data_IF_057023086842
#
_entry.id   IF_057023086842
#
_cell.length_a   1.000
_cell.length_b   1.000
_cell.length_c   1.000
_cell.angle_alpha   90.00
_cell.angle_beta   90.00
_cell.angle_gamma   90.00
#
_symmetry.space_group_name_H-M   'P 1'
#
loop_
_entity.id
_entity.type
_entity.pdbx_description
1 polymer ?
#
# COMPACT_ATOMS: atom_id res chain seq x y z
N UNK A 1 8.24 -39.33 43.03
CA UNK A 1 8.31 -39.15 41.80
C UNK A 1 7.45 -37.25 41.37
N UNK A 2 8.43 -36.25 41.13
CA UNK A 2 7.92 -35.53 41.49
C UNK A 2 9.07 -34.49 39.91
N UNK A 3 7.86 -33.70 39.18
CA UNK A 3 8.16 -33.43 37.91
C UNK A 3 8.55 -32.07 38.56
N UNK A 4 10.05 -31.39 38.00
CA UNK A 4 10.58 -30.18 37.89
C UNK A 4 10.08 -29.66 36.42
N UNK A 5 9.22 -28.55 36.47
CA UNK A 5 9.01 -27.87 35.48
C UNK A 5 10.09 -27.10 35.61
N UNK A 6 10.70 -26.75 34.45
CA UNK A 6 11.59 -26.12 34.02
C UNK A 6 11.35 -24.70 33.15
N UNK A 7 11.60 -23.51 33.86
CA UNK A 7 11.14 -22.27 33.45
C UNK A 7 12.38 -22.10 32.44
N UNK A 8 11.60 -21.76 31.41
CA UNK A 8 12.99 -20.81 30.51
C UNK A 8 12.76 -19.99 30.42
N UNK A 9 14.19 -18.82 30.84
CA UNK A 9 13.93 -17.57 31.01
C UNK A 9 14.79 -17.78 29.63
N UNK A 10 13.80 -16.45 28.51
CA UNK A 10 14.27 -15.95 27.73
C UNK A 10 14.69 -14.81 28.02
N UNK A 11 15.97 -14.63 28.19
CA UNK A 11 16.78 -13.60 28.40
C UNK A 11 16.93 -12.35 26.95
N UNK A 12 16.04 -11.10 27.30
CA UNK A 12 16.33 -10.29 25.79
C UNK A 12 17.36 -9.39 26.34
N UNK A 13 18.47 -9.69 25.30
CA UNK A 13 19.83 -9.02 25.35
C UNK A 13 19.73 -8.24 24.65
N UNK A 14 19.14 -6.63 24.67
CA UNK A 14 19.47 -5.38 24.43
C UNK A 14 21.07 -5.32 24.16
N UNK A 15 21.14 -5.42 22.57
CA UNK A 15 22.42 -4.81 22.24
C UNK A 15 22.08 -3.47 21.89
N UNK A 16 22.78 -2.69 22.49
CA UNK A 16 23.08 -1.18 22.08
C UNK A 16 24.02 -1.01 20.69
N UNK A 17 23.35 -0.97 20.03
CA UNK A 17 23.93 -0.23 19.11
C UNK A 17 25.38 0.89 18.88
N UNK A 18 26.05 1.02 19.34
CA UNK A 18 26.84 2.45 19.82
C UNK A 18 27.62 2.40 18.12
N UNK A 19 27.68 3.11 17.30
CA UNK A 19 28.42 4.06 16.08
C UNK A 19 29.40 4.79 16.50
N UNK A 20 30.51 3.85 16.91
CA UNK A 20 31.71 4.51 17.26
C UNK A 20 32.15 4.73 15.31
N UNK A 21 32.36 5.87 15.10
CA UNK A 21 32.97 6.05 14.00
C UNK A 21 34.26 5.94 14.03
N UNK A 22 35.33 5.29 13.10
CA UNK A 22 36.79 6.09 13.21
C UNK A 22 36.78 6.27 11.19
N UNK A 23 37.86 6.80 10.73
CA UNK A 23 37.62 7.60 9.43
C UNK A 23 39.02 6.96 8.83
N UNK A 24 38.62 6.13 7.92
CA UNK A 24 39.26 5.87 6.70
C UNK A 24 39.32 6.42 5.39
N UNK A 25 40.20 7.03 4.67
CA UNK A 25 40.55 7.65 3.43
C UNK A 25 39.44 7.09 2.41
N UNK A 26 39.27 7.75 1.59
CA UNK A 26 38.48 7.51 -0.02
C UNK A 26 39.72 8.76 -0.97
N UNK A 27 40.20 8.01 -1.51
CA UNK A 27 40.23 7.94 -2.95
C UNK A 27 39.62 7.90 -3.76
N UNK A 28 39.44 8.57 -5.15
CA UNK A 28 38.27 8.61 -6.03
C UNK A 28 38.26 7.73 -7.14
N UNK A 29 37.14 7.83 -7.12
CA UNK A 29 36.95 6.46 -8.90
C UNK A 29 37.38 7.53 -9.90
N UNK A 30 37.54 6.75 -11.12
CA UNK A 30 38.21 7.24 -12.39
C UNK A 30 36.63 7.75 -12.93
N UNK A 31 35.90 8.42 -13.70
CA UNK A 31 35.39 8.47 -14.93
C UNK A 31 35.94 8.29 -16.06
N UNK A 32 34.74 7.37 -17.00
CA UNK A 32 35.03 6.93 -17.93
C UNK A 32 33.74 5.25 -18.02
N UNK A 33 33.06 6.27 -19.01
CA UNK A 33 32.11 5.03 -20.18
C UNK A 33 31.72 3.98 -19.74
N UNK A 34 30.52 3.94 -20.13
CA UNK A 34 29.29 3.05 -20.13
C UNK A 34 29.59 1.82 -21.42
N UNK A 35 29.76 0.93 -20.31
CA UNK A 35 29.50 -0.54 -20.67
C UNK A 35 28.84 -1.16 -19.77
N UNK A 36 27.62 -1.76 -20.19
CA UNK A 36 27.04 -2.97 -20.02
C UNK A 36 27.89 -4.04 -19.44
N UNK A 37 27.25 -4.30 -18.19
CA UNK A 37 28.18 -5.52 -17.47
C UNK A 37 28.21 -6.38 -18.28
N UNK A 38 28.93 -7.50 -18.33
CA UNK A 38 28.81 -9.07 -19.15
C UNK A 38 27.46 -10.07 -18.61
N UNK A 39 26.73 -9.70 -19.45
CA UNK A 39 25.72 -11.26 -19.14
C UNK A 39 26.98 -12.56 -19.41
N UNK A 40 26.27 -13.29 -18.17
CA UNK A 40 27.06 -15.06 -18.54
C UNK A 40 26.05 -15.40 -19.72
N UNK A 41 26.88 -16.05 -21.09
CA UNK A 41 26.26 -16.44 -21.95
C UNK A 41 24.97 -17.39 -21.64
N UNK A 42 24.57 -17.95 -21.09
CA UNK A 42 23.89 -18.69 -20.20
C UNK A 42 22.32 -18.41 -19.36
N UNK A 43 22.07 -17.49 -19.91
CA UNK A 43 20.27 -17.23 -19.78
C UNK A 43 19.37 -17.38 -20.75
N UNK A 44 17.92 -18.08 -20.14
CA UNK A 44 16.72 -18.15 -20.85
C UNK A 44 16.63 -17.58 -21.75
N UNK A 45 16.27 -18.10 -23.57
CA UNK A 45 15.81 -17.06 -24.32
C UNK A 45 14.29 -16.38 -23.77
N UNK A 46 14.24 -15.01 -23.58
CA UNK A 46 12.97 -14.64 -22.94
C UNK A 46 11.83 -14.00 -24.52
N UNK A 47 10.84 -14.04 -24.07
CA UNK A 47 9.63 -13.53 -24.87
C UNK A 47 9.86 -11.95 -25.19
N UNK A 48 9.73 -11.27 -26.22
CA UNK A 48 9.67 -9.70 -25.81
C UNK A 48 9.59 -9.07 -25.10
N UNK A 49 9.62 -8.47 -24.30
CA UNK A 49 9.18 -7.35 -23.22
C UNK A 49 9.34 -8.04 -21.66
N UNK A 50 10.04 -9.20 -21.81
CA UNK A 50 10.04 -9.84 -20.54
C UNK A 50 11.82 -9.50 -19.92
N UNK A 51 12.22 -10.01 -18.94
CA UNK A 51 13.28 -9.50 -18.49
C UNK A 51 13.82 -10.23 -17.24
N UNK A 52 14.88 -10.84 -16.54
CA UNK A 52 15.24 -11.11 -15.43
C UNK A 52 15.03 -10.07 -14.60
N UNK A 53 14.31 -10.50 -13.39
CA UNK A 53 14.45 -9.37 -12.33
C UNK A 53 14.76 -10.30 -11.44
N UNK A 54 15.60 -11.12 -11.14
CA UNK A 54 16.43 -11.60 -10.40
C UNK A 54 16.96 -12.97 -10.60
N UNK A 55 18.16 -13.48 -9.99
CA UNK A 55 18.46 -14.92 -9.92
C UNK A 55 19.43 -15.55 -8.76
N UNK A 56 18.92 -17.19 -8.82
CA UNK A 56 19.53 -17.47 -7.89
C UNK A 56 19.78 -19.30 -8.03
N UNK A 57 20.98 -19.42 -7.64
CA UNK A 57 20.91 -20.78 -7.84
C UNK A 57 20.89 -21.85 -6.48
N UNK A 58 20.49 -22.76 -6.79
CA UNK A 58 20.22 -23.89 -5.81
C UNK A 58 19.46 -25.17 -5.75
N UNK A 59 19.43 -26.41 -4.71
CA UNK A 59 18.33 -27.31 -5.30
C UNK A 59 17.39 -27.17 -5.10
N UNK A 60 15.99 -26.85 -5.58
CA UNK A 60 14.68 -26.51 -5.20
C UNK A 60 13.87 -27.98 -5.54
N UNK A 61 14.75 -29.07 -6.05
CA UNK A 61 14.06 -30.34 -6.87
C UNK A 61 13.97 -31.45 -6.37
N UNK A 62 15.17 -31.68 -4.87
CA UNK A 62 15.49 -32.57 -4.61
C UNK A 62 16.62 -33.54 -5.07
N UNK A 63 17.22 -33.10 -6.28
CA UNK A 63 17.80 -34.11 -6.92
C UNK A 63 19.29 -33.92 -6.67
N UNK A 64 19.75 -33.21 -5.69
CA UNK A 64 20.94 -32.58 -5.27
C UNK A 64 22.12 -32.23 -6.06
N UNK A 65 21.27 -31.60 -7.32
CA UNK A 65 21.82 -30.92 -8.52
C UNK A 65 20.90 -29.50 -8.46
N UNK A 66 22.42 -28.70 -8.58
CA UNK A 66 21.96 -27.39 -8.46
C UNK A 66 21.34 -26.87 -9.75
N UNK A 67 19.88 -26.01 -9.62
CA UNK A 67 19.33 -25.27 -10.90
C UNK A 67 19.66 -24.11 -10.96
N UNK A 68 19.03 -23.58 -11.80
CA UNK A 68 19.47 -21.67 -12.47
C UNK A 68 17.36 -21.22 -11.78
N UNK A 69 17.83 -20.40 -10.93
CA UNK A 69 16.23 -20.48 -10.38
C UNK A 69 16.06 -18.40 -11.24
N UNK A 70 15.27 -18.66 -11.98
CA UNK A 70 14.84 -17.07 -12.54
C UNK A 70 13.52 -16.32 -12.03
N UNK A 71 13.91 -15.15 -11.50
CA UNK A 71 12.86 -14.37 -11.25
C UNK A 71 12.34 -14.03 -12.78
N UNK A 72 11.35 -13.83 -13.39
CA UNK A 72 10.78 -13.62 -14.60
C UNK A 72 9.60 -12.58 -14.75
N UNK A 73 9.95 -11.22 -15.32
CA UNK A 73 8.46 -10.38 -15.30
C UNK A 73 8.30 -9.51 -16.52
N UNK A 74 7.31 -9.43 -17.19
CA UNK A 74 6.99 -8.15 -18.16
C UNK A 74 7.05 -6.91 -17.82
N UNK A 75 7.84 -6.04 -19.00
CA UNK A 75 7.88 -4.67 -18.55
C UNK A 75 7.56 -4.26 -19.34
N UNK A 76 6.24 -3.12 -18.87
CA UNK A 76 5.29 -2.28 -19.77
C UNK A 76 5.95 -1.11 -20.86
N UNK A 77 7.59 -0.65 -20.74
CA UNK A 77 8.40 -0.01 -21.35
C UNK A 77 9.39 -0.20 -20.74
N UNK A 78 10.78 -0.36 -21.95
CA UNK A 78 12.03 -0.98 -21.74
C UNK A 78 12.24 0.29 -20.61
N UNK A 79 12.18 1.25 -20.18
CA UNK A 79 12.94 2.33 -19.07
C UNK A 79 11.84 1.69 -18.04
N UNK A 80 10.92 1.45 -17.68
CA UNK A 80 10.25 1.09 -16.68
C UNK A 80 10.76 0.38 -15.27
N UNK A 81 10.24 0.35 -14.36
CA UNK A 81 11.25 0.02 -13.27
C UNK A 81 10.01 -0.91 -12.48
N UNK A 82 8.77 -1.11 -13.17
CA UNK A 82 7.75 -1.63 -12.90
C UNK A 82 7.43 -3.31 -13.77
N UNK A 83 7.72 -4.23 -13.35
CA UNK A 83 7.15 -5.69 -13.91
C UNK A 83 5.82 -6.02 -13.56
N UNK A 84 5.58 -6.52 -14.23
CA UNK A 84 3.86 -7.20 -14.28
C UNK A 84 4.20 -9.09 -14.82
N UNK A 85 3.39 -9.29 -14.62
CA UNK A 85 3.56 -10.83 -15.49
C UNK A 85 4.22 -12.00 -15.02
N UNK A 86 4.70 -12.06 -13.62
CA UNK A 86 5.66 -12.14 -13.00
C UNK A 86 5.60 -14.00 -12.73
N UNK A 87 7.02 -14.40 -12.79
CA UNK A 87 7.00 -15.86 -13.13
C UNK A 87 8.21 -16.63 -12.35
N UNK A 88 8.25 -17.61 -11.92
CA UNK A 88 9.09 -18.36 -11.91
C UNK A 88 9.74 -19.23 -12.45
N UNK A 89 10.93 -19.18 -13.02
CA UNK A 89 12.18 -20.46 -14.20
C UNK A 89 13.04 -20.77 -13.73
N UNK A 90 12.46 -22.18 -13.15
CA UNK A 90 13.65 -23.21 -12.79
C UNK A 90 14.49 -24.28 -13.86
N UNK A 91 15.65 -23.99 -14.24
CA UNK A 91 16.33 -24.32 -15.47
C UNK A 91 17.16 -25.47 -14.79
N UNK A 92 17.29 -26.53 -15.62
CA UNK A 92 18.47 -26.88 -14.83
C UNK A 92 19.68 -27.36 -15.87
N UNK A 93 21.08 -27.56 -15.22
CA UNK A 93 21.83 -26.74 -15.91
C UNK A 93 23.09 -27.32 -16.81
N UNK A 94 22.22 -28.97 -16.84
CA UNK A 94 22.73 -30.06 -17.65
C UNK A 94 22.39 -30.53 -18.83
N UNK A 95 21.12 -30.52 -18.22
CA UNK A 95 19.78 -31.10 -19.46
C UNK A 95 19.19 -30.20 -19.83
N UNK A 96 19.07 -28.73 -19.56
CA UNK A 96 18.61 -27.60 -19.88
C UNK A 96 16.61 -28.02 -19.90
N UNK A 97 16.39 -28.28 -19.60
CA UNK A 97 15.44 -28.83 -18.65
C UNK A 97 14.39 -27.62 -17.88
N UNK A 98 13.07 -27.42 -18.42
CA UNK A 98 12.84 -26.28 -17.74
C UNK A 98 11.43 -26.17 -16.86
N UNK A 99 11.44 -25.64 -16.05
CA UNK A 99 9.85 -25.91 -14.98
C UNK A 99 9.50 -24.34 -14.72
N UNK A 100 8.31 -23.76 -15.07
CA UNK A 100 7.85 -22.76 -15.24
C UNK A 100 6.49 -22.64 -14.36
N UNK A 101 6.77 -21.71 -13.29
CA UNK A 101 5.45 -21.35 -12.21
C UNK A 101 5.07 -19.81 -12.49
N UNK A 102 3.89 -19.58 -13.15
CA UNK A 102 3.17 -18.24 -12.87
C UNK A 102 2.85 -17.90 -11.44
N UNK A 103 2.94 -16.39 -11.10
CA UNK A 103 2.34 -16.18 -10.15
C UNK A 103 1.38 -15.36 -10.71
N UNK A 104 0.26 -16.07 -9.71
CA UNK A 104 -1.05 -14.65 -10.14
C UNK A 104 -1.08 -13.92 -9.57
N UNK A 105 -1.75 -12.33 -10.06
CA UNK A 105 -2.52 -11.01 -9.50
C UNK A 105 -1.31 -10.46 -8.67
N UNK A 106 0.18 -10.51 -9.36
CA UNK A 106 1.16 -10.18 -9.06
C UNK A 106 1.78 -9.30 -10.21
N UNK A 107 2.45 -7.62 -9.48
CA UNK A 107 3.22 -6.96 -10.31
C UNK A 107 3.76 -5.52 -9.33
N UNK A 108 5.00 -5.31 -9.69
CA UNK A 108 5.42 -4.78 -8.79
C UNK A 108 7.14 -3.98 -9.05
N UNK A 109 7.82 -3.40 -8.38
CA UNK A 109 9.05 -3.05 -8.27
C UNK A 109 10.12 -3.82 -7.35
N UNK A 110 11.36 -4.02 -7.98
CA UNK A 110 12.52 -4.56 -7.20
C UNK A 110 12.89 -6.10 -6.72
N UNK A 111 11.83 -6.89 -7.22
CA UNK A 111 11.32 -8.16 -6.72
C UNK A 111 12.89 -8.85 -6.66
N UNK A 112 12.59 -9.81 -5.42
CA UNK A 112 13.97 -10.74 -5.36
C UNK A 112 13.45 -11.55 -5.05
N UNK A 113 14.21 -12.85 -5.12
CA UNK A 113 13.97 -14.52 -4.48
C UNK A 113 14.95 -14.52 -3.55
N UNK A 114 14.84 -15.40 -2.59
CA UNK A 114 15.58 -15.87 -1.36
C UNK A 114 15.03 -17.44 -1.58
N UNK A 115 16.03 -18.51 -1.58
CA UNK A 115 15.92 -20.03 -1.21
C UNK A 115 16.04 -20.42 0.29
N UNK A 116 15.37 -20.95 0.75
CA UNK A 116 15.04 -21.62 1.92
C UNK A 116 14.35 -22.96 2.40
N UNK A 117 14.60 -23.75 3.02
CA UNK A 117 13.78 -24.70 3.42
C UNK A 117 12.13 -24.40 4.31
N UNK A 118 11.22 -24.31 3.74
CA UNK A 118 10.18 -23.96 4.53
C UNK A 118 9.11 -24.97 4.59
N UNK A 119 9.20 -25.72 4.10
CA UNK A 119 8.44 -27.26 4.31
C UNK A 119 8.73 -28.61 4.96
N UNK A 120 10.35 -28.17 5.57
CA UNK A 120 10.49 -28.97 6.52
C UNK A 120 11.35 -29.94 5.93
N UNK A 121 11.60 -30.25 4.65
CA UNK A 121 12.07 -31.44 3.78
C UNK A 121 13.15 -31.81 3.33
N UNK A 122 14.10 -30.74 3.81
CA UNK A 122 15.77 -30.26 3.83
C UNK A 122 15.74 -30.03 2.38
N UNK A 123 14.73 -29.62 1.24
CA UNK A 123 15.32 -28.71 -0.28
C UNK A 123 14.51 -27.55 0.03
N UNK A 124 15.43 -26.99 -0.55
CA UNK A 124 14.72 -25.15 -1.12
C UNK A 124 13.79 -24.87 -1.68
N UNK A 125 12.89 -24.13 -1.03
CA UNK A 125 11.34 -23.82 -1.61
C UNK A 125 11.98 -22.01 -2.11
N UNK A 126 11.14 -21.66 -2.80
CA UNK A 126 11.55 -20.28 -3.87
C UNK A 126 10.47 -19.26 -3.03
N UNK A 127 11.10 -18.32 -2.41
CA UNK A 127 10.90 -17.10 -1.63
C UNK A 127 10.99 -16.02 -2.71
N UNK A 128 9.25 -15.48 -3.23
CA UNK A 128 9.40 -13.79 -3.70
C UNK A 128 9.26 -12.98 -3.19
N UNK A 129 9.65 -11.52 -3.11
CA UNK A 129 9.23 -10.70 -2.54
C UNK A 129 9.14 -9.38 -3.63
N UNK A 130 7.60 -8.85 -3.38
CA UNK A 130 7.68 -8.33 -4.72
C UNK A 130 6.76 -6.56 -4.34
N UNK A 131 7.59 -6.14 -4.20
CA UNK A 131 7.02 -4.51 -3.57
C UNK A 131 6.14 -3.74 -4.38
N UNK A 132 5.06 -3.48 -3.98
CA UNK A 132 3.99 -2.83 -4.99
C UNK A 132 4.44 -0.69 -5.36
N UNK A 133 5.39 -0.36 -4.73
CA UNK A 133 5.76 1.11 -5.09
C UNK A 133 5.09 1.99 -4.60
N UNK A 134 3.95 1.89 -3.54
CA UNK A 134 2.99 2.74 -3.46
C UNK A 134 3.51 3.16 -1.71
N UNK A 135 3.51 4.25 -1.35
CA UNK A 135 3.06 5.08 0.09
C UNK A 135 2.52 4.19 1.27
N UNK A 136 2.12 3.39 0.80
CA UNK A 136 1.39 2.61 1.60
C UNK A 136 2.14 1.41 2.12
N UNK A 137 3.73 1.32 1.18
CA UNK A 137 4.20 0.06 1.92
C UNK A 137 4.13 -1.35 1.32
N UNK A 138 2.96 -2.07 1.09
CA UNK A 138 3.02 -2.79 0.54
C UNK A 138 3.57 -3.73 0.10
N UNK A 139 3.55 -5.15 0.31
CA UNK A 139 4.67 -5.91 -0.69
C UNK A 139 3.74 -7.56 -1.07
N UNK A 140 3.91 -7.76 -2.01
CA UNK A 140 3.34 -9.13 -2.26
C UNK A 140 3.90 -10.19 -2.36
N UNK A 141 3.87 -11.40 -1.04
CA UNK A 141 5.00 -12.40 -1.40
C UNK A 141 4.27 -13.72 -1.56
N UNK A 142 5.41 -14.53 -2.36
CA UNK A 142 4.79 -15.77 -2.61
C UNK A 142 6.05 -16.96 -2.59
N UNK A 143 5.61 -18.19 -1.51
CA UNK A 143 6.47 -18.95 -1.72
C UNK A 143 5.95 -20.56 -2.92
N UNK A 144 6.85 -20.96 -3.30
CA UNK A 144 6.69 -21.92 -4.42
C UNK A 144 7.29 -23.27 -3.80
N UNK A 145 7.01 -23.98 -4.14
CA UNK A 145 7.71 -25.49 -3.87
C UNK A 145 7.77 -26.03 -5.02
N UNK A 146 9.14 -26.54 -5.22
CA UNK A 146 8.98 -27.63 -6.62
C UNK A 146 9.47 -29.15 -6.62
N UNK A 147 9.25 -29.19 -5.11
CA UNK A 147 9.21 -30.83 -4.66
C UNK A 147 7.98 -31.73 -5.20
N UNK A 148 7.74 -32.69 -6.26
CA UNK A 148 6.95 -33.06 -7.28
C UNK A 148 6.63 -32.21 -8.23
N UNK A 149 4.98 -31.91 -8.00
CA UNK A 149 4.63 -31.09 -9.08
C UNK A 149 4.38 -29.17 -8.72
N UNK A 150 5.07 -28.79 -8.90
CA UNK A 150 5.39 -27.55 -8.96
C UNK A 150 4.11 -26.60 -8.37
N UNK A 151 3.88 -26.08 -6.86
CA UNK A 151 2.81 -25.21 -6.12
C UNK A 151 3.19 -24.56 -5.28
N UNK A 152 2.27 -23.39 -5.58
CA UNK A 152 2.22 -22.31 -4.65
C UNK A 152 1.76 -22.67 -3.30
N UNK A 153 2.61 -22.33 -2.28
CA UNK A 153 2.11 -22.74 -1.01
C UNK A 153 2.02 -21.29 0.10
N UNK A 154 2.65 -20.48 -0.36
CA UNK A 154 2.17 -19.11 0.22
C UNK A 154 1.49 -18.42 -0.82
N UNK A 155 0.43 -18.04 -0.79
CA UNK A 155 -0.53 -17.32 -2.05
C UNK A 155 -1.30 -15.84 -2.01
N UNK A 156 -1.86 -15.10 -1.90
CA UNK A 156 -3.07 -14.16 -2.15
C UNK A 156 -3.41 -14.36 -0.82
N UNK A 157 -3.66 -15.34 -0.32
CA UNK A 157 -4.64 -15.90 0.83
C UNK A 157 -3.86 -15.26 2.15
N UNK A 158 -2.80 -15.81 1.99
CA UNK A 158 -1.73 -15.68 3.04
C UNK A 158 -1.28 -14.31 3.19
N UNK A 159 -0.90 -13.77 2.27
CA UNK A 159 -0.48 -12.64 1.77
C UNK A 159 -1.46 -11.03 2.45
N UNK A 160 -2.83 -11.56 2.76
CA UNK A 160 -3.52 -11.08 4.01
C UNK A 160 -3.32 -11.05 5.16
N UNK A 161 -2.62 -11.85 5.83
CA UNK A 161 -1.48 -12.03 6.80
C UNK A 161 -2.78 -12.25 8.05
N UNK A 162 -2.82 -11.56 9.39
CA UNK A 162 -3.53 -11.51 10.72
C UNK A 162 -4.80 -10.61 10.27
N UNK A 163 -5.72 -11.13 10.46
CA UNK A 163 -7.27 -10.55 10.09
C UNK A 163 -7.74 -9.97 11.44
N UNK A 164 -7.99 -8.77 11.53
CA UNK A 164 -8.32 -8.70 12.76
C UNK A 164 -9.25 -7.27 12.48
N UNK A 165 -10.28 -6.57 13.15
CA UNK A 165 -11.03 -5.85 13.33
C UNK A 165 -10.78 -4.80 14.69
N UNK A 166 -11.00 -3.38 14.34
CA UNK A 166 -10.62 -2.43 15.42
C UNK A 166 -11.52 -1.50 15.36
N UNK A 167 -12.04 -0.79 16.37
CA UNK A 167 -12.51 0.26 16.98
C UNK A 167 -11.76 1.39 17.50
N UNK A 168 -12.18 2.38 17.51
CA UNK A 168 -12.02 3.73 18.78
C UNK A 168 -13.25 3.34 19.98
N UNK A 169 -12.13 4.33 21.18
CA UNK A 169 -12.74 3.68 22.29
C UNK A 169 -12.61 5.10 23.03
N UNK A 170 -13.45 5.22 24.19
CA UNK A 170 -13.15 6.36 25.26
C UNK A 170 -11.76 6.12 25.68
N UNK A 171 -11.29 7.58 25.89
CA UNK A 171 -10.08 7.76 26.78
C UNK A 171 -8.61 8.13 25.66
N UNK A 172 -8.50 8.22 24.45
CA UNK A 172 -8.22 8.14 23.61
C UNK A 172 -6.96 6.46 23.13
N UNK A 173 -8.15 5.67 23.15
CA UNK A 173 -8.13 4.42 23.39
C UNK A 173 -8.57 3.55 21.98
N UNK A 174 -7.89 2.34 21.61
CA UNK A 174 -8.32 1.65 20.61
C UNK A 174 -8.68 -0.17 21.03
N UNK A 175 -9.58 -0.80 20.56
CA UNK A 175 -9.24 -1.85 20.95
C UNK A 175 -9.66 -2.75 19.43
N UNK A 176 -8.64 -3.84 19.50
CA UNK A 176 -8.03 -4.49 18.10
C UNK A 176 -8.90 -6.16 18.85
N UNK A 177 -9.88 -6.41 17.70
CA UNK A 177 -10.11 -8.24 17.92
C UNK A 177 -9.25 -8.93 16.54
N UNK A 178 -8.74 -10.12 17.28
CA UNK A 178 -8.21 -11.09 16.00
C UNK A 178 -9.65 -11.96 15.91
N UNK A 179 -9.47 -12.22 14.53
CA UNK A 179 -10.75 -12.68 14.06
C UNK A 179 -10.53 -14.29 14.69
N UNK A 180 -9.80 -14.71 14.58
CA UNK A 180 -9.60 -16.48 14.82
C UNK A 180 -9.31 -16.70 16.48
N UNK A 181 -9.04 -16.21 17.19
CA UNK A 181 -8.58 -16.60 18.60
C UNK A 181 -9.62 -15.86 19.46
N UNK A 182 -10.76 -14.50 18.60
CA UNK A 182 -11.60 -13.82 19.13
C UNK A 182 -10.99 -12.92 20.18
N UNK A 183 -9.49 -12.60 20.60
CA UNK A 183 -8.48 -12.44 21.36
C UNK A 183 -8.52 -10.40 21.10
N UNK A 184 -8.44 -10.16 22.46
CA UNK A 184 -8.60 -8.52 21.95
C UNK A 184 -7.04 -7.60 22.46
N UNK A 185 -6.66 -6.88 21.72
CA UNK A 185 -5.91 -5.83 22.46
C UNK A 185 -5.75 -4.67 22.36
N UNK A 186 -5.76 -3.99 23.53
CA UNK A 186 -5.66 -2.53 23.77
C UNK A 186 -4.70 -1.77 23.65
N UNK A 187 -4.85 -0.61 22.38
CA UNK A 187 -4.16 0.61 21.69
C UNK A 187 -4.21 1.50 22.54
N UNK A 188 -3.12 2.25 23.49
CA UNK A 188 -2.96 3.46 23.50
C UNK A 188 -2.80 4.18 22.79
N UNK A 189 -3.62 5.31 22.36
CA UNK A 189 -3.50 6.38 21.37
C UNK A 189 -3.39 7.91 22.05
N UNK A 190 -2.44 7.75 22.95
CA UNK A 190 -2.56 9.04 23.66
C UNK A 190 -1.14 9.82 23.17
N UNK A 191 -0.14 9.30 22.45
CA UNK A 191 0.51 9.97 21.21
C UNK A 191 0.14 10.93 20.48
N UNK A 192 -1.30 10.70 20.04
CA UNK A 192 -1.88 11.49 19.34
C UNK A 192 -3.19 12.22 19.62
N UNK A 193 -3.21 12.34 20.82
CA UNK A 193 -4.32 12.82 21.13
C UNK A 193 -4.62 14.35 20.75
N UNK A 194 -4.15 15.80 20.52
CA UNK A 194 -4.13 16.08 19.56
C UNK A 194 -4.64 16.66 18.40
N UNK A 195 -4.30 15.10 17.78
CA UNK A 195 -4.58 15.39 16.66
C UNK A 195 -6.03 14.85 16.24
N UNK A 196 -6.11 14.07 17.52
CA UNK A 196 -7.85 12.76 17.06
C UNK A 196 -8.72 14.37 17.94
N UNK A 197 -8.54 15.31 18.64
CA UNK A 197 -9.17 16.41 18.76
C UNK A 197 -9.42 17.05 17.96
N UNK A 198 -8.12 17.51 17.16
CA UNK A 198 -8.90 18.15 16.13
C UNK A 198 -9.09 17.90 15.27
N UNK A 199 -9.46 16.30 14.67
CA UNK A 199 -9.75 15.76 13.95
C UNK A 199 -11.71 15.55 14.18
N UNK A 200 -11.69 16.13 15.27
CA UNK A 200 -13.50 15.51 16.49
C UNK A 200 -13.71 14.28 16.31
N UNK A 201 -12.46 13.07 16.43
CA UNK A 201 -12.41 11.93 17.23
C UNK A 201 -13.39 11.77 18.03
N UNK A 202 -12.70 12.87 19.00
CA UNK A 202 -12.62 12.75 20.79
C UNK A 202 -12.67 14.28 20.80
N UNK A 203 -13.30 14.35 22.29
CA UNK A 203 -13.54 15.71 22.61
C UNK A 203 -11.96 16.03 23.89
N UNK A 204 -11.84 17.36 24.28
CA UNK A 204 -10.51 17.33 25.26
C UNK A 204 -10.49 16.61 26.47
N UNK A 205 -11.47 15.83 26.94
CA UNK A 205 -11.46 15.07 28.12
C UNK A 205 -11.93 13.21 28.05
N UNK A 206 -11.59 13.10 26.10
CA UNK A 206 -11.24 11.69 25.81
C UNK A 206 -12.26 11.54 25.49
N UNK A 207 -13.81 11.86 25.70
CA UNK A 207 -14.83 11.29 24.94
C UNK A 207 -15.28 10.66 23.34
N UNK A 208 -15.47 9.92 23.46
CA UNK A 208 -15.26 9.38 21.38
C UNK A 208 -17.06 10.05 21.40
N UNK A 209 -16.42 11.09 19.94
CA UNK A 209 -17.69 11.64 19.56
C UNK A 209 -18.14 11.48 17.97
N UNK A 210 -16.89 10.35 17.49
CA UNK A 210 -17.58 9.51 15.88
C UNK A 210 -16.52 8.76 16.46
N UNK A 211 -18.04 7.28 16.21
CA UNK A 211 -16.91 5.89 15.52
C UNK A 211 -16.63 5.68 14.63
N UNK A 212 -15.35 4.88 14.17
CA UNK A 212 -14.89 5.24 13.34
C UNK A 212 -14.01 3.19 13.05
N UNK A 213 -13.91 2.79 12.23
CA UNK A 213 -13.49 1.30 12.10
C UNK A 213 -11.75 1.74 11.65
N UNK A 214 -10.94 1.04 12.36
CA UNK A 214 -9.36 0.78 12.10
C UNK A 214 -9.11 -0.27 10.89
N UNK A 215 -8.34 -0.25 10.09
CA UNK A 215 -7.97 -0.79 9.17
C UNK A 215 -6.99 -1.50 9.87
N UNK A 216 -6.58 -2.74 8.80
CA UNK A 216 -5.64 -3.57 9.75
C UNK A 216 -4.75 -3.29 7.76
N UNK A 217 -3.63 -3.64 7.19
CA UNK A 217 -2.95 -3.66 6.21
C UNK A 217 -2.63 -5.04 5.95
N UNK A 218 -2.46 -5.56 4.58
CA UNK A 218 -2.17 -6.54 4.51
C UNK A 218 -0.36 -6.77 4.89
N UNK A 219 0.38 -8.38 4.76
CA UNK A 219 1.63 -7.86 5.00
C UNK A 219 2.64 -7.02 4.20
N UNK A 220 3.26 -6.07 5.15
CA UNK A 220 3.81 -4.99 4.79
C UNK A 220 5.16 -5.31 4.32
N UNK A 221 5.95 -6.55 5.44
CA UNK A 221 6.73 -7.22 5.31
C UNK A 221 6.64 -8.89 5.68
N UNK A 222 7.85 -9.20 5.45
CA UNK A 222 7.74 -10.86 5.88
C UNK A 222 9.19 -11.28 5.39
N UNK A 223 9.94 -11.43 6.68
CA UNK A 223 11.18 -12.30 6.32
C UNK A 223 11.47 -13.62 6.69
N UNK A 224 12.24 -14.21 6.10
CA UNK A 224 12.51 -15.96 6.73
C UNK A 224 13.24 -15.87 7.58
N UNK A 225 12.97 -16.27 8.65
CA UNK A 225 13.87 -16.53 10.31
C UNK A 225 13.60 -18.22 9.97
N UNK A 226 14.98 -18.30 10.22
CA UNK A 226 15.98 -19.86 10.69
C UNK A 226 16.09 -19.77 12.65
N UNK A 227 14.95 -20.36 13.19
CA UNK A 227 15.41 -20.17 14.71
C UNK A 227 16.62 -21.56 14.69
N UNK A 228 16.79 -22.25 14.21
CA UNK A 228 17.68 -23.44 14.47
C UNK A 228 18.59 -23.40 13.40
N UNK A 229 20.44 -23.07 13.05
CA UNK A 229 21.30 -23.13 11.85
C UNK A 229 20.96 -24.80 11.41
N UNK A 230 20.86 -24.84 10.29
CA UNK A 230 20.33 -25.76 9.59
C UNK A 230 18.86 -26.54 9.41
N UNK A 231 18.02 -25.81 10.13
CA UNK A 231 16.29 -25.80 10.57
C UNK A 231 15.87 -25.60 9.46
N UNK A 232 14.28 -25.52 9.30
CA UNK A 232 13.40 -25.33 8.75
C UNK A 232 12.88 -23.53 8.69
N UNK A 233 12.95 -22.99 8.12
CA UNK A 233 12.45 -21.50 8.18
C UNK A 233 11.01 -21.61 8.23
N UNK A 234 10.56 -20.15 9.30
CA UNK A 234 9.98 -20.09 9.95
C UNK A 234 9.67 -18.45 9.10
N UNK A 235 8.24 -17.78 8.86
CA UNK A 235 8.37 -16.47 8.92
C UNK A 235 7.69 -15.72 9.94
N UNK A 236 8.29 -14.32 9.71
CA UNK A 236 8.33 -13.36 10.74
C UNK A 236 7.72 -12.14 9.38
N UNK A 237 5.88 -12.00 9.64
CA UNK A 237 5.46 -11.15 9.08
C UNK A 237 5.25 -9.50 9.88
N UNK A 238 4.72 -8.82 9.57
CA UNK A 238 4.49 -7.09 10.03
C UNK A 238 2.93 -6.66 9.26
N UNK A 239 1.79 -6.03 10.05
CA UNK A 239 1.24 -5.54 9.52
C UNK A 239 1.12 -4.40 10.54
N UNK A 240 0.65 -3.28 10.06
CA UNK A 240 0.42 -1.65 9.92
C UNK A 240 -1.30 -1.82 10.47
N UNK A 241 -1.71 -1.03 11.51
CA UNK A 241 -3.12 -1.13 11.99
C UNK A 241 -2.98 0.29 11.91
N UNK A 242 -3.91 1.10 11.04
CA UNK A 242 -3.93 2.53 10.87
C UNK A 242 -5.49 2.93 11.45
N UNK A 243 -5.26 4.26 11.76
CA UNK A 243 -6.82 4.57 12.55
C UNK A 243 -7.68 5.84 11.76
N UNK A 244 -7.62 6.81 11.43
CA UNK A 244 -8.44 7.81 10.56
C UNK A 244 -8.15 8.07 9.15
N UNK A 245 -7.17 7.87 8.88
CA UNK A 245 -6.50 7.88 7.37
C UNK A 245 -4.87 6.99 7.43
N UNK A 246 -4.39 6.70 6.47
CA UNK A 246 -3.72 5.14 5.95
C UNK A 246 -2.37 5.94 6.92
N UNK A 247 -1.84 6.75 6.65
CA UNK A 247 -0.60 7.96 7.01
C UNK A 247 -1.04 7.60 9.30
N UNK A 248 -2.21 7.71 9.53
CA UNK A 248 -2.37 7.48 11.32
C UNK A 248 -2.21 6.17 11.89
N UNK A 249 -0.64 5.80 11.66
CA UNK A 249 -0.46 4.24 12.11
C UNK A 249 -0.28 4.18 13.61
N UNK A 250 -1.30 3.42 14.14
CA UNK A 250 -2.06 3.44 15.50
C UNK A 250 -1.37 2.20 16.32
N UNK A 251 -0.89 1.29 15.82
CA UNK A 251 -0.34 -0.03 16.26
C UNK A 251 0.32 -0.80 14.93
N UNK A 252 1.00 -1.96 15.80
CA UNK A 252 1.59 -2.79 14.74
C UNK A 252 1.43 -4.66 15.28
N UNK A 253 1.39 -5.38 14.01
CA UNK A 253 0.63 -6.73 14.21
C UNK A 253 2.13 -7.63 13.99
N UNK A 254 3.02 -7.80 14.95
CA UNK A 254 3.95 -8.68 14.87
C UNK A 254 3.24 -10.28 14.87
N UNK A 255 4.06 -11.38 13.78
CA UNK A 255 3.26 -12.29 13.58
C UNK A 255 4.58 -13.78 13.24
N UNK A 256 4.58 -14.60 13.69
CA UNK A 256 5.23 -15.61 13.42
C UNK A 256 4.47 -16.97 12.49
N UNK A 257 4.33 -17.32 11.69
CA UNK A 257 4.47 -18.44 11.27
C UNK A 257 5.34 -19.70 10.93
N UNK A 258 4.62 -20.75 10.54
CA UNK A 258 5.20 -22.14 10.37
C UNK A 258 4.43 -22.82 9.57
N UNK A 259 4.82 -23.59 8.47
CA UNK A 259 4.47 -24.24 7.44
C UNK A 259 4.39 -25.74 8.31
N UNK A 260 3.04 -26.46 9.01
CA UNK A 260 2.79 -27.48 9.13
C UNK A 260 1.69 -28.43 8.69
N UNK A 261 1.75 -29.69 8.26
CA UNK A 261 0.78 -30.40 7.48
C UNK A 261 0.24 -30.17 6.26
N UNK A 262 0.86 -29.25 5.67
CA UNK A 262 0.80 -28.67 4.11
C UNK A 262 0.01 -27.14 4.32
N UNK A 263 0.10 -26.69 5.72
CA UNK A 263 -0.38 -25.38 5.58
C UNK A 263 -0.21 -24.60 6.72
N UNK A 264 0.22 -22.93 6.16
CA UNK A 264 0.54 -22.31 7.45
C UNK A 264 -0.53 -22.04 8.26
N UNK A 265 0.32 -21.94 9.57
CA UNK A 265 0.14 -22.07 10.81
C UNK A 265 0.68 -20.78 11.76
N UNK A 266 -0.14 -19.57 12.21
CA UNK A 266 0.66 -18.75 13.35
C UNK A 266 1.07 -19.45 14.51
N UNK A 267 1.85 -19.35 15.03
CA UNK A 267 2.53 -19.89 16.21
C UNK A 267 2.47 -18.56 17.30
N UNK A 268 2.59 -17.37 16.92
CA UNK A 268 2.89 -16.40 17.69
C UNK A 268 1.92 -14.68 17.04
N UNK A 269 1.02 -14.29 17.59
CA UNK A 269 0.68 -12.85 17.35
C UNK A 269 0.70 -11.59 18.21
N UNK A 270 1.61 -10.98 18.05
CA UNK A 270 1.74 -9.61 19.14
C UNK A 270 1.18 -8.65 18.22
N UNK A 271 0.40 -7.50 19.32
CA UNK A 271 -0.04 -5.92 18.75
C UNK A 271 0.76 -5.16 19.79
N UNK A 272 1.23 -4.25 18.94
CA UNK A 272 2.16 -2.93 19.94
C UNK A 272 1.68 -1.48 19.61
N UNK A 273 1.61 -1.04 20.82
CA UNK A 273 1.14 0.66 20.63
C UNK A 273 2.19 1.24 20.39
N UNK A 274 1.97 2.11 19.43
CA UNK A 274 3.12 3.57 19.13
C UNK A 274 2.85 4.07 20.16
N UNK A 275 4.14 4.61 21.26
CA UNK A 275 4.20 4.93 22.51
C UNK A 275 5.21 6.49 21.91
N UNK A 276 5.77 6.45 21.01
CA UNK A 276 6.41 7.98 20.48
C UNK A 276 6.58 7.67 18.98
N UNK A 277 5.65 8.76 18.15
CA UNK A 277 5.84 8.44 16.79
C UNK A 277 7.40 9.07 15.63
N UNK A 278 7.87 8.58 15.54
CA UNK A 278 9.14 9.07 14.69
C UNK A 278 8.64 9.48 13.12
N UNK A 279 8.75 10.83 13.09
CA UNK A 279 9.09 11.34 11.73
C UNK A 279 7.27 12.03 11.53
N UNK A 280 6.74 11.84 13.05
CA UNK A 280 5.29 12.53 12.87
C UNK A 280 5.32 13.86 13.80
N UNK A 281 5.90 14.46 13.22
CA UNK A 281 6.16 16.05 14.04
C UNK A 281 4.71 16.52 14.44
N UNK A 282 4.62 16.81 15.08
CA UNK A 282 2.60 17.75 15.80
C UNK A 282 2.33 18.62 15.20
N UNK A 283 2.90 18.50 13.45
CA UNK A 283 2.61 20.15 13.12
C UNK A 283 1.58 19.82 11.55
N UNK A 284 1.49 18.46 11.29
CA UNK A 284 1.12 18.26 9.82
C UNK A 284 -0.22 17.72 9.65
N UNK A 285 -1.44 17.86 10.37
CA UNK A 285 -2.66 17.53 10.46
C UNK A 285 -3.27 18.07 8.76
N UNK A 286 -2.84 19.12 7.92
CA UNK A 286 -2.96 19.10 6.89
C UNK A 286 -2.53 18.21 5.87
N UNK A 287 -0.99 17.94 5.97
CA UNK A 287 -0.14 16.87 5.14
C UNK A 287 -0.74 15.57 4.94
N UNK A 288 -1.42 15.33 6.43
CA UNK A 288 -1.89 13.96 6.73
C UNK A 288 -3.10 13.54 5.71
N UNK A 289 -3.88 15.08 5.67
CA UNK A 289 -4.99 15.29 4.88
C UNK A 289 -5.54 15.28 3.43
N UNK A 290 -4.05 15.79 3.10
CA UNK A 290 -3.56 15.57 1.92
C UNK A 290 -3.31 14.02 1.42
N UNK A 291 -1.97 13.58 2.07
CA UNK A 291 -1.96 11.94 2.12
C UNK A 291 -3.20 11.62 1.70
N UNK A 292 -3.85 11.30 2.89
CA UNK A 292 -5.20 10.71 3.18
C UNK A 292 -6.11 11.18 1.44
N UNK A 293 -5.84 12.19 0.95
CA UNK A 293 -7.06 12.33 -0.22
C UNK A 293 -6.46 11.92 -1.31
N UNK A 294 -5.39 11.77 -1.11
CA UNK A 294 -4.29 10.75 -2.45
C UNK A 294 -4.74 9.24 -2.55
N UNK A 295 -4.33 8.76 -1.03
CA UNK A 295 -4.66 7.26 -1.25
C UNK A 295 -6.21 7.26 -1.76
N UNK A 296 -7.49 7.79 -1.30
CA UNK A 296 -8.38 7.34 -1.24
C UNK A 296 -9.29 7.94 -3.02
N UNK A 297 -8.28 8.60 -3.50
CA UNK A 297 -8.37 8.75 -4.93
C UNK A 297 -8.16 8.06 -5.72
N UNK A 298 -7.18 6.64 -5.31
CA UNK A 298 -6.87 5.51 -5.90
C UNK A 298 -7.94 4.75 -6.27
N UNK A 299 -8.63 4.72 -4.96
CA UNK A 299 -10.18 4.43 -5.01
C UNK A 299 -10.96 5.03 -5.10
N UNK A 300 -11.21 5.99 -5.85
CA UNK A 300 -12.16 6.76 -6.53
C UNK A 300 -13.22 7.34 -5.91
N UNK A 301 -12.24 7.30 -3.80
CA UNK A 301 -13.31 8.38 -3.35
C UNK A 301 -12.88 9.37 -3.04
N UNK A 302 -13.40 10.07 -2.12
CA UNK A 302 -13.35 11.57 -1.37
C UNK A 302 -12.80 11.05 0.43
N UNK A 303 -12.47 12.29 0.70
CA UNK A 303 -12.19 11.75 2.62
C UNK A 303 -13.37 11.78 3.34
N UNK A 304 -14.58 12.25 2.61
CA UNK A 304 -16.05 12.63 3.42
C UNK A 304 -16.81 11.84 2.50
N UNK A 305 -16.71 10.97 1.72
CA UNK A 305 -17.54 10.15 0.81
C UNK A 305 -17.22 8.53 0.95
N UNK A 306 -18.38 7.86 1.25
CA UNK A 306 -18.01 6.66 0.77
C UNK A 306 -18.77 6.32 -0.60
N UNK A 307 -18.76 6.80 -1.45
CA UNK A 307 -19.45 6.36 -2.46
C UNK A 307 -18.12 7.07 -3.64
N UNK A 308 -17.38 5.86 -4.18
CA UNK A 308 -16.71 6.28 -5.10
C UNK A 308 -17.11 6.47 -6.60
N UNK A 309 -16.03 7.18 -7.14
CA UNK A 309 -16.55 7.05 -8.94
C UNK A 309 -16.78 5.77 -9.67
N UNK A 310 -16.86 5.80 -10.63
CA UNK A 310 -17.01 4.88 -11.60
C UNK A 310 -17.91 3.50 -11.39
N UNK A 311 -17.87 3.24 -9.67
CA UNK A 311 -18.69 2.17 -9.48
C UNK A 311 -19.24 2.10 -8.70
N UNK A 312 -20.14 3.38 -8.45
CA UNK A 312 -21.55 4.08 -8.05
C UNK A 312 -22.00 4.69 -8.98
N UNK A 313 -24.16 4.73 -8.38
CA UNK A 313 -24.79 5.79 -8.78
C UNK A 313 -25.22 6.55 -8.63
N UNK A 314 -25.45 8.13 -9.26
CA UNK A 314 -26.25 9.05 -8.15
C UNK A 314 -27.52 7.89 -7.66
N UNK A 315 -28.21 7.01 -7.83
CA UNK A 315 -29.37 6.36 -7.72
C UNK A 315 -29.05 6.02 -5.81
N UNK A 316 -27.76 5.00 -6.03
CA UNK A 316 -27.40 4.46 -5.16
C UNK A 316 -26.86 5.31 -3.53
N UNK A 317 -26.57 6.67 -4.18
CA UNK A 317 -26.97 8.30 -3.09
C UNK A 317 -27.89 8.83 -2.99
N UNK A 318 -28.69 8.81 -3.56
CA UNK A 318 -30.20 8.81 -3.30
C UNK A 318 -30.73 8.29 -2.73
N UNK A 319 -31.24 6.67 -2.87
CA UNK A 319 -31.68 6.07 -1.64
C UNK A 319 -31.06 6.09 -0.34
N UNK A 320 -29.68 6.40 -0.08
CA UNK A 320 -29.04 6.63 1.09
C UNK A 320 -28.83 7.27 1.77
N UNK A 321 -28.71 8.91 1.13
CA UNK A 321 -28.91 10.21 1.61
C UNK A 321 -29.84 10.95 1.27
N UNK A 322 -31.14 10.42 0.29
CA UNK A 322 -31.99 11.25 0.16
C UNK A 322 -31.48 12.04 -1.47
N UNK A 323 -32.45 12.87 -1.83
CA UNK A 323 -32.54 14.35 -3.11
C UNK A 323 -31.36 15.12 -2.71
N UNK A 324 -30.22 15.75 -3.66
CA UNK A 324 -29.40 16.60 -3.62
C UNK A 324 -30.31 17.55 -3.59
N UNK A 325 -29.59 18.94 -2.65
CA UNK A 325 -29.94 20.18 -2.47
C UNK A 325 -30.47 20.77 -4.14
N UNK A 326 -29.90 20.85 -4.96
CA UNK A 326 -29.41 21.24 -6.07
C UNK A 326 -28.48 19.96 -6.91
N UNK A 327 -29.42 20.48 -8.02
CA UNK A 327 -28.89 19.65 -9.42
C UNK A 327 -28.28 20.71 -10.58
N UNK A 328 -27.29 20.82 -11.07
CA UNK A 328 -27.04 21.85 -12.04
C UNK A 328 -26.27 20.40 -13.45
N UNK A 329 -26.93 20.91 -14.44
CA UNK A 329 -25.91 20.51 -15.72
C UNK A 329 -24.98 21.39 -16.17
N UNK A 330 -23.76 20.52 -16.57
CA UNK A 330 -22.22 21.75 -16.74
C UNK A 330 -22.01 21.26 -18.25
N UNK A 331 -22.48 21.90 -19.56
CA UNK A 331 -22.28 21.47 -20.68
C UNK A 331 -20.67 21.12 -20.53
N UNK A 332 -19.58 22.03 -20.37
CA UNK A 332 -18.12 21.80 -20.68
C UNK A 332 -18.41 20.30 -19.77
N UNK A 333 -18.88 19.62 -18.84
CA UNK A 333 -18.02 18.45 -17.81
C UNK A 333 -19.55 17.41 -18.58
N UNK A 334 -19.92 17.95 -19.58
CA UNK A 334 -21.24 17.05 -20.26
C UNK A 334 -22.00 16.05 -19.44
N UNK A 335 -22.11 16.99 -17.91
CA UNK A 335 -22.45 15.93 -16.78
C UNK A 335 -24.04 16.87 -16.15
N UNK A 336 -24.54 15.58 -15.20
CA UNK A 336 -25.12 16.78 -13.74
C UNK A 336 -24.25 16.64 -13.04
N UNK A 337 -24.33 17.81 -12.50
CA UNK A 337 -23.42 18.37 -10.51
C UNK A 337 -24.92 18.09 -9.79
N UNK A 338 -24.70 17.21 -8.44
CA UNK A 338 -25.45 16.97 -7.74
C UNK A 338 -25.24 17.38 -6.06
N UNK A 339 -25.51 18.37 -5.73
CA UNK A 339 -24.69 18.78 -4.44
C UNK A 339 -25.23 18.30 -3.30
N UNK A 340 -24.47 17.79 -2.10
CA UNK A 340 -25.16 17.49 -1.17
C UNK A 340 -24.62 18.19 -0.06
N UNK A 341 -25.48 19.04 0.25
CA UNK A 341 -24.44 20.06 1.08
C UNK A 341 -24.44 19.83 2.83
N UNK A 342 -25.28 19.04 3.12
CA UNK A 342 -25.10 18.55 4.43
C UNK A 342 -23.91 17.48 4.67
N UNK A 343 -23.34 16.76 3.25
CA UNK A 343 -22.42 16.11 3.48
C UNK A 343 -20.85 16.78 2.98
N UNK A 344 -21.04 17.86 2.38
CA UNK A 344 -20.18 18.86 2.12
C UNK A 344 -19.65 17.93 0.77
N UNK A 345 -20.11 16.95 0.01
CA UNK A 345 -20.28 16.74 -1.42
C UNK A 345 -20.82 17.05 -2.23
N UNK A 346 -20.10 17.11 -3.79
CA UNK A 346 -20.69 16.69 -5.01
C UNK A 346 -20.81 15.91 -5.86
N UNK A 347 -21.44 15.59 -6.21
CA UNK A 347 -21.24 14.25 -7.57
C UNK A 347 -21.68 14.78 -8.98
N UNK A 348 -20.66 15.05 -10.21
CA UNK A 348 -20.71 14.83 -11.38
C UNK A 348 -21.27 13.72 -12.05
N UNK A 349 -22.16 12.86 -12.50
CA UNK A 349 -22.57 12.15 -12.92
C UNK A 349 -23.21 12.32 -14.59
N UNK A 350 -23.19 10.90 -15.33
CA UNK A 350 -23.22 11.09 -16.46
C UNK A 350 -24.75 10.72 -17.22
N UNK A 351 -25.47 10.82 -18.40
CA UNK A 351 -26.72 10.35 -18.93
C UNK A 351 -27.17 8.72 -18.34
N UNK A 352 -25.99 7.70 -17.79
CA UNK A 352 -26.51 6.96 -17.56
C UNK A 352 -26.16 6.83 -16.12
N UNK A 353 -26.93 7.63 -15.60
CA UNK A 353 -26.69 8.45 -13.62
C UNK A 353 -25.21 7.68 -13.31
N UNK A 354 -24.39 6.68 -13.78
CA UNK A 354 -22.58 6.93 -13.05
C UNK A 354 -22.22 8.04 -13.17
N UNK A 355 -21.56 7.86 -11.43
CA UNK A 355 -20.97 8.80 -10.72
C UNK A 355 -19.26 8.75 -11.64
N UNK A 356 -19.36 10.32 -12.63
CA UNK A 356 -17.83 9.48 -12.94
C UNK A 356 -16.51 10.88 -12.68
N UNK A 357 -17.33 11.76 -11.13
CA UNK A 357 -16.61 12.71 -10.44
C UNK A 357 -17.19 12.96 -9.37
N UNK A 358 -16.38 12.47 -8.13
CA UNK A 358 -16.48 13.17 -6.55
C UNK A 358 -15.93 14.20 -6.33
N UNK A 359 -16.72 15.41 -5.68
CA UNK A 359 -15.74 16.41 -5.56
C UNK A 359 -16.02 16.17 -3.75
N UNK A 360 -14.99 17.13 -3.07
CA UNK A 360 -15.15 17.01 -1.38
C UNK A 360 -14.96 18.72 -1.43
N UNK A 361 -16.10 19.27 -0.59
CA UNK A 361 -16.03 20.79 -0.30
C UNK A 361 -15.37 20.97 1.40
N UNK A 362 -15.15 19.61 2.06
CA UNK A 362 -14.43 19.71 3.21
C UNK A 362 -13.68 20.96 4.02
N UNK A 363 -14.04 21.29 4.67
CA UNK A 363 -13.64 22.96 5.17
C UNK A 363 -12.21 22.43 5.67
N UNK A 364 -11.79 21.58 6.52
CA UNK A 364 -10.12 20.61 6.76
C UNK A 364 -9.60 21.46 5.74
N UNK A 365 -9.69 21.10 4.47
CA UNK A 365 -8.94 21.27 3.00
C UNK A 365 -8.10 22.74 3.39
N UNK A 366 -8.76 24.07 3.48
CA UNK A 366 -8.38 25.27 3.88
C UNK A 366 -7.18 25.50 4.36
N UNK A 367 -6.88 24.17 5.30
CA UNK A 367 -5.86 24.29 6.14
C UNK A 367 -4.00 23.42 5.06
N UNK A 368 -4.52 22.99 4.09
CA UNK A 368 -3.33 23.31 2.66
C UNK A 368 -3.46 23.70 2.18
N UNK A 369 -1.77 24.17 1.71
CA UNK A 369 -1.21 25.46 1.17
C UNK A 369 -1.01 24.57 -0.58
N UNK A 370 -1.39 25.24 -1.09
CA UNK A 370 -0.28 25.55 -2.59
C UNK A 370 1.43 24.85 -2.56
N UNK A 371 1.48 25.42 -2.16
CA UNK A 371 3.45 25.11 -1.53
C UNK A 371 3.59 23.81 -0.87
N UNK A 372 2.62 24.32 0.27
CA UNK A 372 2.73 22.46 1.02
C UNK A 372 2.35 21.56 -0.03
N UNK A 373 1.59 21.63 -1.14
CA UNK A 373 1.08 20.62 -2.17
C UNK A 373 2.01 19.80 -2.75
N UNK A 374 2.96 21.15 -3.68
CA UNK A 374 3.72 20.98 -4.39
C UNK A 374 5.30 19.98 -3.88
N UNK A 375 5.51 20.62 -2.44
CA UNK A 375 6.60 20.08 -1.42
C UNK A 375 6.37 18.63 -1.24
N UNK A 376 4.93 18.20 -1.33
CA UNK A 376 4.41 16.66 -0.66
C UNK A 376 4.14 15.93 -1.93
N UNK A 377 3.85 16.19 -2.80
CA UNK A 377 3.21 15.32 -4.00
C UNK A 377 4.13 15.43 -5.50
N UNK A 378 5.14 16.53 -4.89
CA UNK A 378 6.05 17.16 -6.51
C UNK A 378 5.40 17.46 -7.29
N UNK A 379 6.09 17.42 -8.56
CA UNK A 379 5.54 18.25 -9.92
C UNK A 379 3.98 17.63 -10.15
N UNK A 380 2.82 18.21 -10.21
CA UNK A 380 1.65 17.52 -10.70
C UNK A 380 1.53 17.39 -12.69
N UNK A 381 1.17 16.38 -12.83
CA UNK A 381 0.77 16.24 -14.09
C UNK A 381 -0.09 17.05 -14.75
N UNK A 382 -1.21 17.86 -14.24
CA UNK A 382 -1.85 18.71 -14.60
C UNK A 382 -1.59 20.20 -14.18
N UNK A 383 -1.01 21.65 -14.46
CA UNK A 383 -1.38 22.73 -13.85
C UNK A 383 -2.14 23.56 -14.79
N UNK A 384 -3.15 24.39 -14.17
CA UNK A 384 -3.97 25.66 -15.01
C UNK A 384 -4.44 26.66 -13.95
N UNK A 385 -4.04 27.84 -14.42
CA UNK A 385 -4.74 29.17 -13.92
C UNK A 385 -5.23 29.32 -14.61
N UNK A 386 -6.77 29.95 -13.72
CA UNK A 386 -7.78 30.69 -14.59
C UNK A 386 -8.66 31.17 -13.29
N UNK A 387 -8.79 32.16 -13.43
CA UNK A 387 -10.12 33.70 -13.10
C UNK A 387 -9.23 33.28 -11.45
N UNK A 388 -8.32 34.16 -11.12
CA UNK A 388 -7.62 33.39 -9.34
C UNK A 388 -7.47 32.23 -8.72
N UNK A 389 -7.43 30.97 -9.62
CA UNK A 389 -7.43 29.62 -9.25
C UNK A 389 -6.75 29.41 -9.91
N UNK A 390 -6.35 28.11 -9.11
CA UNK A 390 -4.68 27.22 -9.40
C UNK A 390 -5.31 26.09 -9.44
N UNK A 391 -5.24 25.30 -10.48
CA UNK A 391 -5.94 23.95 -10.38
C UNK A 391 -4.55 22.69 -10.65
N UNK A 392 -4.24 21.91 -9.41
CA UNK A 392 -3.09 21.02 -9.81
C UNK A 392 -3.78 19.58 -10.39
N UNK A 393 -3.61 18.67 -11.31
CA UNK A 393 -3.90 17.75 -11.45
C UNK A 393 -2.61 16.87 -11.20
N UNK A 394 -2.99 15.60 -10.40
CA UNK A 394 -1.76 13.95 -10.40
C UNK A 394 -2.38 12.95 -10.59
N UNK A 395 -2.03 11.79 -11.23
CA UNK A 395 -2.83 11.04 -11.85
C UNK A 395 -2.88 10.22 -10.34
N UNK A 396 -4.46 9.22 -10.19
CA UNK A 396 -4.45 8.53 -9.17
C UNK A 396 -4.98 7.12 -9.46
N UNK A 397 -3.88 5.71 -9.55
CA UNK A 397 -3.83 5.01 -9.71
C UNK A 397 -4.18 4.73 -11.43
N UNK A 398 -4.59 3.27 -12.25
CA UNK A 398 -4.47 3.58 -13.84
C UNK A 398 -6.12 4.28 -13.97
N UNK A 399 -7.25 4.10 -13.09
CA UNK A 399 -7.93 4.70 -14.06
C UNK A 399 -8.82 6.22 -13.38
N UNK A 400 -8.29 6.76 -12.04
CA UNK A 400 -8.65 7.86 -12.04
C UNK A 400 -7.41 9.23 -11.79
N UNK A 401 -7.96 10.71 -11.73
CA UNK A 401 -7.56 11.53 -11.57
C UNK A 401 -7.42 12.48 -9.94
N UNK A 402 -6.70 12.89 -9.51
CA UNK A 402 -6.85 13.40 -8.08
C UNK A 402 -7.02 15.67 -8.89
N UNK A 403 -7.72 16.03 -8.80
CA UNK A 403 -8.00 17.78 -8.87
C UNK A 403 -7.84 18.73 -7.54
N UNK A 404 -6.80 19.38 -7.55
CA UNK A 404 -7.02 20.34 -5.92
C UNK A 404 -6.86 21.66 -6.79
N UNK A 405 -7.94 22.37 -6.35
CA UNK A 405 -8.60 23.81 -6.60
C UNK A 405 -7.88 24.85 -5.40
N UNK A 406 -6.86 25.35 -5.21
CA UNK A 406 -6.66 26.58 -4.88
C UNK A 406 -7.12 27.84 -5.25
N UNK A 407 -7.64 28.61 -4.60
CA UNK A 407 -8.14 29.69 -4.30
C UNK A 407 -7.03 30.68 -3.89
N UNK A 408 -6.74 32.14 -4.56
CA UNK A 408 -6.00 33.03 -4.19
C UNK A 408 -6.78 34.20 -3.09
N UNK A 409 -6.27 34.51 -1.48
CA UNK A 409 -7.40 35.73 -0.93
C UNK A 409 -7.52 36.75 -2.03
N UNK A 410 -8.41 37.36 -1.30
CA UNK A 410 -8.84 38.67 -2.53
C UNK A 410 -7.60 39.88 -2.41
N UNK A 411 -7.03 40.02 -1.06
CA UNK A 411 -6.30 41.02 -0.91
C UNK A 411 -4.86 40.38 -0.96
N UNK A 412 -4.35 38.90 -1.81
CA UNK A 412 -3.08 38.45 -1.98
C UNK A 412 -1.81 38.42 -0.93
N UNK A 413 -2.45 38.78 0.50
CA UNK A 413 -1.58 38.31 1.59
C UNK A 413 -1.42 37.08 2.01
N UNK A 414 -1.79 36.40 1.65
CA UNK A 414 -1.45 34.70 2.28
C UNK A 414 -1.74 33.86 1.11
N UNK A 415 -1.07 32.69 1.51
CA UNK A 415 -1.06 31.50 0.55
C UNK A 415 -1.97 31.02 -0.37
N UNK A 416 -1.78 30.75 -1.29
CA UNK A 416 -3.18 29.92 -2.46
C UNK A 416 -3.45 28.96 -1.33
N UNK A 417 -4.74 28.62 -0.71
CA UNK A 417 -5.22 27.62 -0.06
C UNK A 417 -5.96 26.32 -0.50
N UNK A 418 -6.44 25.23 -0.59
CA UNK A 418 -7.13 24.03 -1.09
C UNK A 418 -8.38 24.69 -0.84
N UNK A 419 -9.29 24.80 -1.86
CA UNK A 419 -11.00 24.95 -1.91
C UNK A 419 -11.44 24.04 -1.84
N UNK A 420 -11.52 23.06 -2.47
CA UNK A 420 -11.91 21.55 -2.73
C UNK A 420 -11.31 20.94 -3.53
N UNK A 421 -11.25 19.76 -3.25
CA UNK A 421 -10.50 18.51 -4.31
C UNK A 421 -11.56 17.80 -5.14
N UNK A 422 -11.23 17.29 -6.24
CA UNK A 422 -11.97 15.79 -6.70
C UNK A 422 -11.16 14.84 -7.13
N UNK A 423 -12.02 13.82 -8.00
CA UNK A 423 -11.64 12.74 -8.01
C UNK A 423 -12.75 12.36 -9.42
N UNK A 424 -11.93 12.10 -10.22
CA UNK A 424 -12.57 11.61 -11.44
C UNK A 424 -12.13 10.68 -12.26
N UNK A 425 -12.65 10.07 -12.86
CA UNK A 425 -12.94 8.75 -13.48
C UNK A 425 -13.14 9.29 -15.10
N UNK A 426 -11.72 9.99 -15.66
CA UNK A 426 -12.28 10.34 -17.20
C UNK A 426 -13.14 9.36 -17.99
N UNK A 427 -12.94 7.99 -18.18
CA UNK A 427 -13.72 7.02 -19.02
C UNK A 427 -15.39 7.52 -18.84
N UNK A 428 -15.79 7.82 -17.42
CA UNK A 428 -16.92 7.70 -17.49
C UNK A 428 -17.76 9.16 -18.01
N UNK A 429 -16.76 9.98 -18.32
CA UNK A 429 -16.70 11.31 -19.39
C UNK A 429 -17.04 11.05 -21.01
N UNK A 430 -16.42 9.81 -21.54
CA UNK A 430 -16.50 9.53 -22.96
C UNK A 430 -17.78 9.11 -23.39
N UNK A 431 -18.03 10.36 -24.34
CA UNK A 431 -19.40 9.77 -25.05
C UNK A 431 -19.15 9.13 -26.77
N UNK A 432 -19.11 7.62 -26.85
CA UNK A 432 -19.18 6.97 -28.10
C UNK A 432 -20.03 7.68 -29.17
N UNK A 433 -21.14 7.84 -29.04
CA UNK A 433 -22.36 8.55 -29.85
C UNK A 433 -22.28 9.84 -30.66
N UNK A 434 -21.09 10.34 -30.09
CA UNK A 434 -20.85 12.24 -30.25
C UNK A 434 -19.29 12.19 -30.69
N UNK A 435 -18.30 10.69 -30.86
CA UNK A 435 -17.46 10.81 -31.31
C UNK A 435 -16.30 12.31 -30.06
N UNK A 436 -16.91 11.82 -28.50
CA UNK A 436 -16.35 12.58 -27.86
C UNK A 436 -15.51 11.79 -27.05
N UNK A 437 -14.11 12.15 -27.23
CA UNK A 437 -12.95 11.26 -26.04
C UNK A 437 -13.05 11.41 -24.69
N UNK A 438 -14.13 12.31 -24.11
CA UNK A 438 -13.68 12.57 -22.97
C UNK A 438 -13.00 13.67 -21.88
N UNK A 439 -12.82 13.54 -20.71
CA UNK A 439 -12.14 14.61 -20.15
C UNK A 439 -11.25 13.76 -19.57
N UNK A 440 -10.20 14.46 -19.71
CA UNK A 440 -8.73 14.18 -19.39
C UNK A 440 -8.38 14.91 -17.62
N UNK A 441 -9.03 15.89 -17.35
CA UNK A 441 -8.54 16.99 -16.03
C UNK A 441 -9.76 17.56 -15.94
#
# INVERSE_FOLDING_TARGET
MKYKRLYFVLSLLLIPVITAGCPGKTTPAPSGDGQTPAGSLYGPVLPAGYVILDRQTGDVTGDKKPKDIFLLGRKPGMDSNFADDISILVQDKTTRNVLTVKLPNVGGYNSKLFLGDFTGDKIADVFVTIPSGGSGGYVEHRIVTFVGEPRVIFGESENKGIVATGRFLDGFRAELTEASTKRKAIIDLSNKKDMYIKANIYNTGGKLLRQQQLSVSPLEELDSIEVTPGGTYELKGVQRVTGIYNADTVAHIYSIWEYRNQKWTTQQIEVSSVLLGYGENQQDAPIALLLNSTELAREGKVINCEFPANTTTIQDVEEKWGKPDKTNWIPAAKGTYATYSKHNVVFGYNKGSQIFEVISLDSRLKNISLSMVKETLGSPNYNAKSNGQETLGYTAGRDYKLLLFFSQPANGSAAPSLKQYSVLYPQGTVNLMADDPGREW
#
